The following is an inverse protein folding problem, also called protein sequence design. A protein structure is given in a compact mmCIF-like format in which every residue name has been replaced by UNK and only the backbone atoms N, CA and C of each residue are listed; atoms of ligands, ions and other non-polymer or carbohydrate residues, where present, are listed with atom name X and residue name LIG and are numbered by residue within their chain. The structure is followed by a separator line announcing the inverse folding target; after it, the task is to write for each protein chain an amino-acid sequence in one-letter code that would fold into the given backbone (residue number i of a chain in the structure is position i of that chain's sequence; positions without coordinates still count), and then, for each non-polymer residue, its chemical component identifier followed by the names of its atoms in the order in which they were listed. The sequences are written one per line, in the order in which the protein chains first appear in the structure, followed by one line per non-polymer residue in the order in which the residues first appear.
data_IF_115612908144
#
_entry.id   IF_115612908144
#
_cell.length_a   1.000
_cell.length_b   1.000
_cell.length_c   1.000
_cell.angle_alpha   90.00
_cell.angle_beta   90.00
_cell.angle_gamma   90.00
#
_symmetry.space_group_name_H-M   'P 1'
#
loop_
_entity.id
_entity.type
_entity.pdbx_description
1 polymer ?
#
# COMPACT_ATOMS: atom_id res chain seq x y z
N UNK A 1 2.61 18.79 -1.93
CA UNK A 1 0.99 19.35 -2.19
C UNK A 1 0.66 18.15 -2.95
N UNK A 2 1.14 17.60 -4.15
CA UNK A 2 0.69 16.47 -4.81
C UNK A 2 0.48 15.19 -3.96
N UNK A 3 1.47 14.81 -3.25
CA UNK A 3 1.75 13.13 -2.68
C UNK A 3 0.20 13.50 -2.17
N UNK A 4 -0.19 14.15 -0.93
CA UNK A 4 -1.26 14.20 -0.04
C UNK A 4 -2.78 14.49 -1.28
N UNK A 5 -3.21 14.49 -2.46
CA UNK A 5 -3.80 14.47 -2.94
C UNK A 5 -4.63 12.71 -3.46
N UNK A 6 -3.09 11.73 -3.35
CA UNK A 6 -3.15 10.63 -3.77
C UNK A 6 -3.49 9.79 -2.49
N UNK A 7 -3.64 10.42 -1.18
CA UNK A 7 -3.69 9.50 -0.18
C UNK A 7 -5.31 9.87 0.27
N UNK A 8 -6.06 9.62 -0.66
CA UNK A 8 -7.40 9.40 -0.25
C UNK A 8 -7.97 8.00 -0.22
N UNK A 9 -9.21 8.17 0.24
CA UNK A 9 -10.26 6.78 0.23
C UNK A 9 -11.34 6.92 -0.75
N UNK A 10 -11.79 5.99 -1.22
CA UNK A 10 -12.92 5.57 -2.37
C UNK A 10 -14.22 6.03 -1.93
N UNK A 11 -15.03 6.77 -2.33
CA UNK A 11 -16.87 6.59 -1.83
C UNK A 11 -17.02 5.64 -1.99
N UNK A 12 -16.67 4.34 -2.25
CA UNK A 12 -17.27 3.07 -1.74
C UNK A 12 -17.04 2.06 -0.89
N UNK A 13 -16.13 2.78 -0.10
CA UNK A 13 -15.32 2.56 1.46
C UNK A 13 -16.85 2.49 2.48
N UNK A 14 -16.53 2.08 3.37
CA UNK A 14 -17.50 2.05 5.15
C UNK A 14 -17.72 3.63 4.88
N UNK A 15 -18.80 4.52 5.37
CA UNK A 15 -18.91 5.32 6.06
C UNK A 15 -18.19 5.64 6.93
N UNK A 16 -17.97 5.10 7.78
CA UNK A 16 -16.90 5.45 9.15
C UNK A 16 -15.23 5.73 8.60
N UNK A 17 -15.09 4.65 8.04
CA UNK A 17 -13.86 4.82 6.73
C UNK A 17 -13.59 6.47 6.32
N UNK A 18 -14.35 6.00 5.18
CA UNK A 18 -14.46 7.73 5.10
C UNK A 18 -14.58 9.21 5.72
N UNK A 19 -15.37 8.93 6.71
CA UNK A 19 -15.30 10.33 7.74
C UNK A 19 -13.93 10.40 8.18
N UNK A 20 -13.27 9.23 8.78
CA UNK A 20 -12.16 9.16 9.68
C UNK A 20 -10.57 9.53 9.20
N UNK A 21 -10.93 8.64 7.67
CA UNK A 21 -9.71 9.41 6.33
C UNK A 21 -10.32 10.85 6.25
N UNK A 22 -11.52 11.75 5.80
CA UNK A 22 -11.50 12.77 5.80
C UNK A 22 -10.91 13.74 6.77
N UNK A 23 -10.79 13.06 8.27
CA UNK A 23 -10.34 13.78 9.33
C UNK A 23 -8.73 13.64 9.41
N UNK A 24 -8.22 12.37 8.87
CA UNK A 24 -6.74 12.38 8.19
C UNK A 24 -6.12 13.38 7.62
N UNK A 25 -6.94 13.54 6.10
CA UNK A 25 -6.45 14.60 5.52
C UNK A 25 -6.96 15.74 5.42
N UNK A 26 -7.94 16.52 6.58
CA UNK A 26 -7.59 17.28 7.06
C UNK A 26 -6.59 17.67 8.32
N UNK A 27 -6.29 17.04 8.98
CA UNK A 27 -5.30 16.80 10.10
C UNK A 27 -3.85 16.49 9.27
N UNK A 28 -3.23 15.92 8.01
CA UNK A 28 -2.22 15.88 7.11
C UNK A 28 -1.77 17.78 6.68
N UNK A 29 -3.40 18.27 5.61
CA UNK A 29 -2.87 19.40 4.87
C UNK A 29 -3.11 20.40 5.58
N UNK A 30 -4.18 20.60 6.84
CA UNK A 30 -4.01 22.19 7.14
C UNK A 30 -3.31 21.98 8.71
N UNK A 31 -3.90 20.86 9.99
CA UNK A 31 -3.37 21.09 11.14
C UNK A 31 -1.58 20.65 10.99
N UNK A 32 -1.43 19.73 10.11
CA UNK A 32 -0.10 19.61 10.66
C UNK A 32 -0.31 18.16 11.71
N UNK A 33 -0.98 17.78 12.17
CA UNK A 33 -0.89 17.33 13.50
C UNK A 33 0.29 15.94 13.39
N UNK A 34 1.00 15.71 14.70
CA UNK A 34 2.46 14.71 14.48
C UNK A 34 1.53 13.15 14.27
N UNK A 35 0.07 13.09 14.53
CA UNK A 35 -0.50 11.56 14.11
C UNK A 35 -0.77 11.67 12.74
N UNK A 36 -1.13 12.88 12.63
CA UNK A 36 -1.33 12.72 10.76
C UNK A 36 -0.53 11.91 10.06
N UNK A 37 1.13 13.24 10.30
CA UNK A 37 2.22 13.33 9.60
C UNK A 37 2.27 11.75 9.66
N UNK A 38 2.81 11.21 10.80
CA UNK A 38 3.49 9.63 11.29
C UNK A 38 2.51 8.48 10.27
N UNK A 39 1.39 8.88 10.35
CA UNK A 39 1.09 7.29 9.37
C UNK A 39 0.78 8.36 8.09
N UNK A 40 0.65 9.07 7.39
CA UNK A 40 1.14 9.58 6.42
C UNK A 40 2.77 8.88 5.69
N UNK A 41 3.97 9.43 6.78
CA UNK A 41 5.10 8.57 6.40
C UNK A 41 5.31 7.27 6.67
N UNK A 42 4.60 6.66 7.56
CA UNK A 42 4.48 5.06 7.90
C UNK A 42 3.97 4.60 6.21
N UNK A 43 3.41 5.39 5.68
CA UNK A 43 2.63 4.38 4.11
C UNK A 43 3.93 4.23 3.26
N UNK A 44 4.17 3.32 2.09
CA UNK A 44 5.40 3.80 1.43
C UNK A 44 4.69 2.99 -0.28
N UNK A 45 4.14 3.89 -0.90
CA UNK A 45 3.67 3.62 -2.02
C UNK A 45 4.54 3.44 -3.00
N UNK A 46 4.43 2.69 -4.01
CA UNK A 46 5.78 2.15 -5.07
C UNK A 46 6.19 3.31 -6.14
N UNK A 47 6.12 4.34 -5.81
CA UNK A 47 6.99 5.24 -6.02
C UNK A 47 8.48 5.14 -6.61
N UNK A 48 9.58 4.44 -6.01
CA UNK A 48 10.86 4.19 -5.66
C UNK A 48 11.52 2.49 -6.02
N UNK A 49 11.87 2.59 -7.11
CA UNK A 49 12.56 0.75 -7.44
C UNK A 49 11.64 -0.01 -8.13
N UNK A 50 10.22 0.08 -8.41
CA UNK A 50 9.93 -0.62 -9.44
C UNK A 50 10.38 -1.44 -10.54
N UNK A 51 11.43 -0.60 -11.26
CA UNK A 51 12.39 -0.34 -12.43
C UNK A 51 13.48 -1.59 -11.98
N UNK A 52 13.71 -1.16 -11.18
CA UNK A 52 14.97 -1.46 -10.35
C UNK A 52 14.61 -3.37 -9.06
N UNK A 53 13.38 -3.66 -9.78
CA UNK A 53 12.98 -4.70 -8.96
C UNK A 53 12.50 -4.79 -7.33
N UNK A 54 12.50 -3.53 -6.79
CA UNK A 54 11.87 -3.57 -5.66
C UNK A 54 10.78 -3.88 -5.37
N UNK A 55 10.45 -5.38 -4.71
CA UNK A 55 8.79 -5.79 -4.84
C UNK A 55 7.94 -5.54 -3.58
N UNK A 56 8.86 -5.32 -2.16
CA UNK A 56 8.49 -5.19 -0.75
C UNK A 56 8.46 -3.39 -0.81
N UNK A 57 7.62 -2.61 -0.39
CA UNK A 57 7.75 -1.07 0.07
C UNK A 57 6.93 -1.31 1.84
N UNK A 58 7.62 -1.27 2.36
CA UNK A 58 7.39 -1.99 3.41
C UNK A 58 6.20 -1.01 4.56
N UNK A 59 7.50 0.71 4.21
CA UNK A 59 6.70 1.74 5.27
C UNK A 59 7.47 1.28 6.74
N UNK A 60 6.98 1.99 7.66
CA UNK A 60 6.79 1.87 8.83
C UNK A 60 5.95 1.39 10.04
N UNK A 61 5.91 0.02 10.33
CA UNK A 61 5.26 -0.52 10.68
C UNK A 61 4.84 0.10 11.83
N UNK A 62 6.00 -0.11 12.69
CA UNK A 62 5.81 0.00 14.29
C UNK A 62 5.33 1.64 14.40
N UNK A 63 5.42 2.58 13.41
CA UNK A 63 5.31 4.21 13.42
C UNK A 63 3.49 4.28 13.48
N UNK A 64 3.28 2.79 12.73
CA UNK A 64 1.78 3.31 11.92
C UNK A 64 0.96 2.38 13.22
N UNK A 65 1.43 1.61 13.64
CA UNK A 65 0.31 0.56 14.75
C UNK A 65 0.67 1.33 15.59
N UNK A 66 1.88 2.27 16.56
CA UNK A 66 2.08 2.91 17.59
C UNK A 66 1.25 4.43 17.37
N UNK A 67 0.77 4.82 16.38
CA UNK A 67 -0.30 6.14 16.31
C UNK A 67 -1.52 5.60 17.08
N UNK A 68 -1.93 6.45 18.30
CA UNK A 68 -2.90 6.22 18.94
C UNK A 68 -2.83 7.42 19.80
N UNK A 69 -3.66 8.13 19.00
CA UNK A 69 -4.21 9.18 19.75
C UNK A 69 -5.18 9.37 20.01
N UNK A 70 -6.15 9.98 20.93
CA UNK A 70 -7.27 10.03 21.69
C UNK A 70 -8.89 9.66 21.28
N UNK A 71 -8.71 10.02 19.82
CA UNK A 71 -9.46 9.57 19.04
C UNK A 71 -9.31 8.95 18.05
N UNK A 72 -8.14 8.59 17.45
CA UNK A 72 -7.23 7.74 16.08
C UNK A 72 -6.34 6.68 16.21
N UNK A 73 -6.75 5.74 15.92
CA UNK A 73 -5.81 4.40 16.07
C UNK A 73 -5.12 4.05 14.35
N UNK A 74 -4.23 3.98 14.38
CA UNK A 74 -3.37 3.31 12.76
C UNK A 74 -3.98 1.67 12.72
N UNK A 75 -4.20 1.53 11.30
CA UNK A 75 -3.87 -0.12 11.06
C UNK A 75 -2.97 -0.03 10.16
N UNK A 76 -1.82 -0.69 10.57
CA UNK A 76 -0.77 -1.03 8.80
C UNK A 76 -1.50 -2.13 8.15
N UNK A 77 -1.90 -1.91 7.11
CA UNK A 77 -2.00 -2.64 5.62
C UNK A 77 -0.70 -2.96 4.74
N UNK A 78 -0.94 -4.61 4.05
CA UNK A 78 -0.24 -4.32 2.81
C UNK A 78 -1.21 -4.36 1.73
N UNK A 79 -1.17 -3.75 0.95
CA UNK A 79 -1.75 -4.11 -0.62
C UNK A 79 -0.47 -4.84 -1.16
N UNK A 80 -1.48 -5.92 -2.23
CA UNK A 80 -0.72 -6.42 -3.20
C UNK A 80 -1.14 -6.25 -4.49
N UNK A 81 -0.37 -5.66 -5.03
CA UNK A 81 -1.13 -6.12 -6.93
C UNK A 81 0.06 -6.92 -7.41
N UNK A 82 -0.61 -7.88 -8.19
CA UNK A 82 -0.57 -8.35 -9.12
C UNK A 82 -0.45 -7.84 -10.74
N UNK A 83 0.92 -8.18 -11.04
CA UNK A 83 0.47 -7.57 -12.73
C UNK A 83 0.59 -8.76 -13.49
N UNK A 84 -0.19 -8.57 -14.69
CA UNK A 84 -0.64 -9.46 -15.60
C UNK A 84 -0.37 -8.94 -17.18
N UNK A 85 0.78 -9.13 -17.34
CA UNK A 85 1.34 -8.91 -18.87
C UNK A 85 1.60 -9.84 -19.99
N UNK A 86 0.36 -10.71 -19.77
CA UNK A 86 0.01 -11.97 -20.51
C UNK A 86 -0.51 -11.38 -22.01
N UNK A 87 -1.22 -10.34 -22.08
CA UNK A 87 -1.87 -9.99 -22.45
C UNK A 87 -1.30 -8.95 -23.92
N UNK A 88 0.02 -8.47 -23.04
CA UNK A 88 0.95 -7.85 -23.90
C UNK A 88 1.60 -8.58 -25.02
N UNK A 89 1.90 -7.97 -26.35
CA UNK A 89 3.11 -7.95 -27.45
C UNK A 89 4.48 -8.08 -26.93
N UNK A 90 5.31 -8.94 -27.04
CA UNK A 90 6.53 -8.99 -25.99
C UNK A 90 7.49 -7.52 -26.67
N UNK A 91 8.36 -7.11 -25.61
CA UNK A 91 8.78 -5.70 -26.35
C UNK A 91 9.96 -6.25 -27.05
N UNK A 92 9.92 -5.30 -28.35
CA UNK A 92 11.30 -5.21 -29.24
C UNK A 92 12.46 -4.85 -28.70
N UNK A 93 12.24 -3.61 -27.72
CA UNK A 93 13.46 -3.16 -27.01
C UNK A 93 13.07 -3.05 -25.94
N UNK A 94 14.26 -2.83 -25.05
CA UNK A 94 14.51 -2.85 -23.71
C UNK A 94 15.61 -1.50 -23.27
N UNK A 95 15.16 -1.34 -21.90
CA UNK A 95 16.16 0.15 -21.57
C UNK A 95 15.61 1.44 -21.75
N UNK A 96 16.92 2.75 -21.50
CA UNK A 96 16.08 3.80 -21.28
C UNK A 96 15.34 4.50 -22.06
N UNK A 97 15.67 4.16 -22.96
CA UNK A 97 15.11 4.93 -24.58
C UNK A 97 13.75 4.32 -24.79
N UNK A 98 13.41 3.31 -24.20
CA UNK A 98 12.13 2.61 -24.59
C UNK A 98 10.94 2.46 -23.29
N UNK A 99 10.07 1.80 -23.44
CA UNK A 99 8.90 1.98 -22.57
C UNK A 99 9.33 1.51 -21.26
N UNK A 100 8.96 2.19 -20.01
CA UNK A 100 9.43 1.38 -18.80
C UNK A 100 8.64 0.11 -18.20
N UNK A 101 7.18 -0.04 -19.37
CA UNK A 101 6.88 -1.58 -19.17
C UNK A 101 7.44 -2.36 -19.83
N UNK A 102 7.90 -2.33 -21.07
CA UNK A 102 9.07 -3.13 -21.20
C UNK A 102 9.63 -3.51 -20.92
N UNK A 103 10.56 -3.41 -19.93
CA UNK A 103 11.20 -3.62 -18.50
C UNK A 103 10.77 -4.43 -17.94
N UNK A 104 9.44 -4.01 -17.41
CA UNK A 104 8.69 -4.75 -16.53
C UNK A 104 8.19 -5.91 -16.80
N UNK A 105 7.68 -6.03 -18.06
CA UNK A 105 7.53 -7.02 -18.78
C UNK A 105 8.51 -7.91 -18.78
N UNK A 106 10.28 -7.64 -19.77
CA UNK A 106 11.25 -8.16 -19.19
C UNK A 106 11.25 -9.13 -18.14
N UNK A 107 10.89 -8.12 -17.16
CA UNK A 107 11.46 -8.89 -15.86
C UNK A 107 10.52 -10.02 -15.47
N UNK A 108 9.20 -9.75 -16.12
CA UNK A 108 8.47 -11.38 -15.93
C UNK A 108 8.89 -12.48 -16.88
N UNK A 109 9.50 -12.33 -18.67
CA UNK A 109 9.60 -13.12 -19.14
C UNK A 109 11.16 -14.09 -18.81
N UNK A 110 11.92 -13.11 -18.50
CA UNK A 110 13.07 -13.49 -18.33
C UNK A 110 13.24 -14.72 -17.31
N UNK A 111 13.51 -16.06 -17.27
CA UNK A 111 13.75 -17.08 -16.72
C UNK A 111 15.26 -17.67 -16.02
N UNK A 112 15.67 -16.79 -16.25
CA UNK A 112 17.53 -16.40 -15.84
C UNK A 112 17.35 -15.50 -14.60
N UNK A 113 16.00 -14.30 -14.64
CA UNK A 113 15.92 -13.48 -13.57
C UNK A 113 15.41 -13.74 -12.20
N UNK A 114 16.26 -13.68 -10.83
CA UNK A 114 15.71 -14.21 -9.81
C UNK A 114 14.57 -13.24 -9.64
N UNK A 115 14.06 -12.26 -9.71
CA UNK A 115 13.28 -11.74 -9.39
C UNK A 115 11.87 -11.12 -10.40
N UNK A 116 10.77 -12.02 -10.87
CA UNK A 116 10.08 -12.12 -11.18
C UNK A 116 8.72 -10.94 -10.78
N UNK A 117 8.85 -9.66 -11.31
CA UNK A 117 8.11 -8.44 -10.64
C UNK A 117 6.12 -8.44 -10.68
N UNK A 118 5.86 -10.26 -10.89
CA UNK A 118 4.21 -10.48 -10.67
C UNK A 118 3.67 -9.52 -9.45
N UNK A 119 4.08 -9.81 -8.33
CA UNK A 119 3.59 -9.17 -7.17
C UNK A 119 4.39 -8.29 -6.43
N UNK A 120 4.11 -7.42 -6.21
CA UNK A 120 4.47 -5.94 -5.14
C UNK A 120 3.60 -5.57 -4.05
N UNK A 121 4.17 -5.75 -3.20
CA UNK A 121 3.61 -4.95 -2.14
C UNK A 121 3.66 -3.97 -1.29
N UNK A 122 2.81 -3.08 -1.03
CA UNK A 122 3.14 -2.04 -0.63
C UNK A 122 2.22 -1.36 1.24
N UNK A 123 3.14 -0.51 1.80
CA UNK A 123 2.35 -0.46 3.21
C UNK A 123 1.46 0.80 2.89
N UNK A 124 0.21 0.61 3.39
CA UNK A 124 -0.70 2.29 3.45
C UNK A 124 -1.09 1.93 5.26
N UNK A 125 -1.20 2.74 5.52
CA UNK A 125 -1.71 3.43 6.98
C UNK A 125 -2.77 3.55 7.03
N UNK A 126 -3.53 3.72 7.55
CA UNK A 126 -4.90 3.78 7.55
C UNK A 126 -5.79 4.12 8.66
N UNK A 127 -6.78 4.69 8.97
CA UNK A 127 -7.40 4.73 10.38
C UNK A 127 -8.11 3.14 10.66
N UNK A 128 -8.05 3.00 12.03
CA UNK A 128 -8.40 1.44 12.24
C UNK A 128 -10.46 1.22 11.89
N UNK A 129 -10.65 2.49 11.62
CA UNK A 129 -12.35 2.05 11.39
C UNK A 129 -12.71 1.81 10.03
N UNK A 130 -11.04 1.86 9.46
CA UNK A 130 -11.15 1.43 8.14
C UNK A 130 -10.78 -0.20 7.61
N UNK A 131 -11.79 -0.90 7.25
CA UNK A 131 -11.76 -2.78 6.92
C UNK A 131 -10.77 -2.86 5.62
N UNK A 132 -10.09 -3.63 5.72
CA UNK A 132 -9.45 -4.17 4.30
C UNK A 132 -9.77 -4.37 3.10
N UNK A 133 -11.48 -4.81 3.16
CA UNK A 133 -12.06 -4.33 1.96
C UNK A 133 -11.83 -2.70 1.44
N UNK A 134 -12.31 -2.15 2.24
CA UNK A 134 -12.59 -0.57 2.09
C UNK A 134 -10.98 -0.30 1.60
N UNK A 135 -10.09 0.01 2.01
CA UNK A 135 -9.13 -0.08 1.29
C UNK A 135 -8.74 -0.65 0.25
N UNK A 136 -8.73 -2.11 -0.28
CA UNK A 136 -8.77 -2.98 -1.64
C UNK A 136 -9.71 -2.39 -2.68
N UNK A 137 -10.83 -1.94 -1.90
CA UNK A 137 -11.69 -1.48 -3.22
C UNK A 137 -11.13 -0.14 -3.96
N UNK A 138 -10.67 0.96 -2.47
CA UNK A 138 -10.09 2.16 -2.91
C UNK A 138 -8.76 2.06 -3.79
N UNK A 139 -8.30 1.22 -3.66
CA UNK A 139 -6.60 0.74 -4.30
C UNK A 139 -6.92 0.42 -5.58
N UNK A 140 -7.92 -0.31 -5.76
CA UNK A 140 -8.39 -0.57 -6.95
C UNK A 140 -8.33 0.11 -8.27
N UNK A 141 -9.32 1.21 -7.76
CA UNK A 141 -9.98 2.29 -8.44
C UNK A 141 -8.76 3.16 -9.11
N UNK A 142 -7.88 3.32 -7.56
CA UNK A 142 -6.59 4.44 -8.12
C UNK A 142 -5.29 3.69 -8.90
N UNK A 143 -5.01 2.28 -8.61
CA UNK A 143 -4.84 1.53 -9.84
C UNK A 143 -5.29 1.16 -11.27
N UNK A 144 -6.36 1.20 -11.04
CA UNK A 144 -6.82 0.88 -12.47
C UNK A 144 -6.98 2.70 -13.03
N UNK A 145 -7.26 3.88 -12.68
CA UNK A 145 -6.49 4.78 -12.87
C UNK A 145 -5.20 5.20 -12.86
N UNK A 146 -4.31 4.43 -12.30
CA UNK A 146 -3.08 5.37 -12.83
C UNK A 146 -2.35 4.15 -13.66
N UNK A 147 -2.89 2.84 -13.58
CA UNK A 147 -1.88 1.87 -14.50
C UNK A 147 -2.92 1.68 -16.22
N UNK A 148 -3.97 1.63 -16.47
CA UNK A 148 -5.10 1.85 -17.78
C UNK A 148 -4.17 2.90 -18.40
N UNK A 149 -4.37 3.98 -18.01
CA UNK A 149 -3.55 5.09 -18.97
C UNK A 149 -2.17 4.68 -19.16
N UNK A 150 -1.40 3.78 -18.95
CA UNK A 150 -0.26 3.29 -19.33
C UNK A 150 0.05 1.64 -20.22
N UNK A 151 -0.31 2.04 -20.97
CA UNK A 151 -0.52 0.54 -22.38
C UNK A 151 -1.64 -0.88 -21.93
N UNK A 152 -2.48 -0.66 -20.88
CA UNK A 152 -3.62 -1.35 -20.97
C UNK A 152 -2.77 -2.48 -20.17
N UNK A 153 -1.71 -2.23 -19.12
CA UNK A 153 -1.40 -3.35 -18.10
C UNK A 153 -2.49 -3.80 -17.09
N UNK A 154 -3.18 -4.92 -16.96
CA UNK A 154 -4.04 -5.23 -15.72
C UNK A 154 -3.21 -5.90 -15.18
N UNK A 155 -3.80 -4.71 -13.78
CA UNK A 155 -3.38 -4.83 -12.82
C UNK A 155 -4.43 -5.43 -11.52
N UNK A 156 -4.22 -6.36 -10.89
CA UNK A 156 -5.03 -7.02 -9.10
C UNK A 156 -4.76 -6.64 -8.14
N UNK A 157 -5.58 -5.75 -8.12
CA UNK A 157 -5.10 -4.92 -6.02
C UNK A 157 -6.04 -6.61 -5.46
N UNK A 158 -5.11 -6.66 -4.35
CA UNK A 158 -5.59 -7.58 -2.93
C UNK A 158 -5.06 -7.48 -1.69
N UNK A 159 -6.12 -6.73 -0.50
CA UNK A 159 -5.76 -6.37 0.42
C UNK A 159 -6.06 -7.79 1.08
N UNK A 160 -5.05 -8.71 1.84
CA UNK A 160 -5.67 -9.72 2.82
C UNK A 160 -5.83 -9.55 4.46
N UNK A 161 -6.63 -9.75 4.86
CA UNK A 161 -7.04 -9.63 6.09
C UNK A 161 -5.69 -9.31 7.45
N UNK A 162 -5.07 -10.80 7.33
CA UNK A 162 -4.06 -11.31 8.24
C UNK A 162 -2.86 -10.34 7.72
N UNK A 163 -2.61 -9.87 6.75
CA UNK A 163 -1.84 -8.59 6.24
C UNK A 163 -2.24 -7.33 7.40
N UNK A 164 -2.74 -7.03 7.61
CA UNK A 164 -3.55 -5.66 8.33
C UNK A 164 -3.31 -5.90 10.09
N UNK A 165 -2.88 -5.24 10.38
CA UNK A 165 -2.36 -4.93 11.97
C UNK A 165 -2.51 -3.47 12.75
N UNK A 166 -3.36 -3.81 13.74
CA UNK A 166 -3.70 -2.81 14.49
C UNK A 166 -3.31 -3.06 16.33
N UNK A 167 -2.81 -1.93 16.85
CA UNK A 167 -2.20 -2.39 17.94
C UNK A 167 -3.38 -2.19 19.17
N UNK A 168 -3.12 -4.20 19.41
CA UNK A 168 -4.16 -4.67 20.66
C UNK A 168 -3.85 -4.16 21.77
N UNK A 169 -4.55 -3.79 22.82
CA UNK A 169 -4.08 -3.37 24.13
C UNK A 169 -3.53 -5.02 25.07
N UNK A 170 -3.11 -5.74 24.07
CA UNK A 170 -2.89 -7.17 25.01
C UNK A 170 -2.17 -7.44 25.83
N UNK A 171 -2.28 -6.63 27.10
CA UNK A 171 -1.12 -6.89 28.40
C UNK A 171 -0.83 -8.84 28.36
N UNK A 172 0.52 -9.35 27.00
CA UNK A 172 0.82 -10.36 27.33
C UNK A 172 1.33 -11.19 28.61
N UNK A 173 0.55 -11.42 29.15
CA UNK A 173 1.12 -12.01 30.98
C UNK A 173 1.64 -13.13 30.57
N UNK A 174 2.99 -13.15 30.78
CA UNK A 174 4.23 -14.11 30.83
C UNK A 174 3.96 -14.32 32.05
N UNK A 175 3.44 -15.46 32.58
CA UNK A 175 3.18 -16.48 33.40
C UNK A 175 4.17 -17.28 33.67
N UNK A 176 5.72 -16.58 34.01
CA UNK A 176 6.75 -17.86 34.41
C UNK A 176 7.01 -18.80 35.11
N UNK A 177 6.07 -19.84 35.18
CA UNK A 177 5.97 -20.70 36.17
C UNK A 177 7.32 -21.19 36.56
N UNK A 178 8.25 -20.64 37.22
CA UNK A 178 9.89 -21.08 37.82
C UNK A 178 9.78 -22.62 38.54
N UNK A 179 9.71 -23.58 37.74
CA UNK A 179 9.60 -25.27 38.48
C UNK A 179 10.98 -24.74 39.27
N UNK A 180 11.09 -24.60 40.73
CA UNK A 180 12.19 -24.80 41.37
C UNK A 180 12.17 -26.51 41.54
#
# INVERSE_FOLDING_TARGET
MEAESRFHIGEKASKSCQQDFNKLRQHLSINQTSWAVRMFESSEWPRVGLLSGKKYHLGSWTECVNTDAKTFKGQYCLVEAKFDFSHLEKPRAVGMESSAWNDLQQFHEDPHQLVHLHHVYWAMCIPSSCQPSDLELSMKNIVDVVFTDYNDVAVKVKVNPKMCSVKTDDKVSFSFNLIA
#
